data_IF_756952722042
#
_entry.id   IF_756952722042
#
_cell.length_a   1.000
_cell.length_b   1.000
_cell.length_c   1.000
_cell.angle_alpha   90.00
_cell.angle_beta   90.00
_cell.angle_gamma   90.00
#
_symmetry.space_group_name_H-M   'P 1'
#
loop_
_entity.id
_entity.type
_entity.pdbx_description
1 polymer ?
#
# COMPACT_ATOMS: atom_id res chain seq x y z
N UNK A 1 2.27 12.14 -12.53
CA UNK A 1 1.97 12.21 -10.85
C UNK A 1 2.65 11.02 -9.96
N UNK A 2 2.79 11.30 -9.42
CA UNK A 2 3.81 10.63 -8.10
C UNK A 2 2.71 9.70 -6.89
N UNK A 3 2.49 8.42 -7.69
CA UNK A 3 1.76 7.91 -6.11
C UNK A 3 2.96 7.33 -5.55
N UNK A 4 2.69 7.80 -4.50
CA UNK A 4 3.57 7.21 -3.60
C UNK A 4 3.49 6.18 -2.13
N UNK A 5 4.24 4.65 -2.37
CA UNK A 5 3.43 4.27 -1.23
C UNK A 5 4.67 4.28 -0.08
N UNK A 6 3.91 4.46 0.83
CA UNK A 6 4.72 4.82 2.32
C UNK A 6 4.50 3.62 3.23
N UNK A 7 5.49 2.77 3.65
CA UNK A 7 5.09 2.06 4.63
C UNK A 7 6.40 2.34 5.92
N UNK A 8 5.85 1.81 7.21
CA UNK A 8 6.00 1.97 8.39
C UNK A 8 6.87 0.81 9.20
N UNK A 9 8.01 1.08 10.14
CA UNK A 9 8.36 -0.15 11.02
C UNK A 9 8.48 0.51 12.03
N UNK A 10 8.47 -0.15 13.25
CA UNK A 10 8.22 0.18 14.55
C UNK A 10 9.57 -0.91 14.83
N UNK A 11 10.89 -0.49 15.83
CA UNK A 11 11.91 -1.13 16.04
C UNK A 11 12.56 -0.68 17.82
N UNK A 12 11.98 -1.67 18.07
CA UNK A 12 12.38 -1.51 20.00
C UNK A 12 13.77 -2.33 20.01
N UNK A 13 14.12 -1.49 21.26
CA UNK A 13 15.64 -1.98 22.18
C UNK A 13 16.76 -2.41 20.92
N UNK A 14 17.35 -0.54 20.87
CA UNK A 14 18.17 -0.30 20.79
C UNK A 14 18.86 0.92 21.48
N UNK A 15 19.81 0.91 22.18
CA UNK A 15 20.75 1.97 22.61
C UNK A 15 21.15 3.32 21.97
N UNK A 16 20.43 4.28 21.71
CA UNK A 16 20.71 5.27 21.08
C UNK A 16 22.18 6.35 20.85
N UNK A 17 22.97 5.24 21.09
CA UNK A 17 24.36 6.52 21.30
C UNK A 17 24.74 6.89 19.99
N UNK A 18 24.11 6.58 18.79
CA UNK A 18 24.63 7.01 17.46
C UNK A 18 23.59 6.79 16.60
N UNK A 19 22.02 6.89 16.66
CA UNK A 19 21.22 6.20 15.74
C UNK A 19 21.46 6.89 14.15
N UNK A 20 21.65 7.85 14.18
CA UNK A 20 22.05 8.44 12.75
C UNK A 20 22.96 7.68 12.19
N UNK A 21 23.94 7.29 12.69
CA UNK A 21 25.28 6.79 12.08
C UNK A 21 24.56 4.97 11.88
N UNK A 22 23.58 4.15 12.80
CA UNK A 22 23.33 2.90 12.36
C UNK A 22 21.80 2.92 11.40
N UNK A 23 21.42 4.09 11.19
CA UNK A 23 20.51 4.48 9.95
C UNK A 23 21.18 4.61 8.64
N UNK A 24 21.90 5.24 8.41
CA UNK A 24 23.17 5.24 7.34
C UNK A 24 23.43 4.65 6.86
N UNK A 25 23.65 3.18 8.12
CA UNK A 25 24.81 1.88 7.74
C UNK A 25 23.96 1.30 6.80
N UNK A 26 22.50 1.12 7.61
CA UNK A 26 21.38 0.68 6.98
C UNK A 26 20.81 0.30 5.22
N UNK A 27 20.90 2.21 5.42
CA UNK A 27 20.49 2.96 3.87
C UNK A 27 21.82 2.02 2.94
N UNK A 28 22.91 2.22 3.53
CA UNK A 28 24.54 2.15 2.61
C UNK A 28 24.11 0.49 2.09
N UNK A 29 23.38 -0.30 3.22
CA UNK A 29 23.02 -1.62 2.91
C UNK A 29 22.02 -2.29 1.97
N UNK A 30 21.07 -1.81 2.11
CA UNK A 30 19.78 -1.75 1.51
C UNK A 30 19.67 -1.10 0.20
N UNK A 31 21.05 0.28 -0.02
CA UNK A 31 21.18 0.99 -1.64
C UNK A 31 21.85 -0.20 -2.14
N UNK A 32 22.96 -0.74 -1.36
CA UNK A 32 23.90 -2.10 -2.38
C UNK A 32 23.12 -3.52 -2.54
N UNK A 33 22.40 -3.81 -1.60
CA UNK A 33 21.59 -4.88 -1.65
C UNK A 33 20.24 -4.48 -2.97
N UNK A 34 19.81 -3.77 -3.08
CA UNK A 34 18.21 -3.44 -3.92
C UNK A 34 18.77 -1.91 -4.93
N UNK A 35 19.69 -2.50 -6.45
CA UNK A 35 19.89 -1.27 -7.17
C UNK A 35 18.58 0.16 -7.62
N UNK A 36 17.47 -0.95 -7.68
CA UNK A 36 16.21 0.36 -7.92
C UNK A 36 16.09 1.45 -6.87
N UNK A 37 16.73 1.56 -5.57
CA UNK A 37 16.75 2.98 -4.61
C UNK A 37 17.83 3.81 -5.07
N UNK A 38 18.71 3.05 -6.43
CA UNK A 38 19.35 4.39 -6.46
C UNK A 38 18.60 4.98 -8.20
N UNK A 39 17.96 4.38 -8.29
CA UNK A 39 17.00 4.79 -9.79
C UNK A 39 16.03 6.14 -9.67
N UNK A 40 15.98 6.84 -10.55
CA UNK A 40 14.92 7.82 -10.83
C UNK A 40 14.15 7.41 -12.30
N UNK A 41 12.94 8.11 -12.40
CA UNK A 41 12.65 8.25 -13.89
C UNK A 41 13.04 9.39 -14.31
N UNK A 42 13.56 9.38 -15.67
CA UNK A 42 13.63 10.59 -16.51
C UNK A 42 12.63 10.91 -17.69
N UNK A 43 12.47 11.58 -18.25
CA UNK A 43 11.83 12.24 -19.14
C UNK A 43 10.02 11.45 -19.00
N UNK A 44 9.46 11.65 -17.58
CA UNK A 44 8.26 10.90 -17.35
C UNK A 44 7.08 11.85 -18.03
N UNK A 45 7.18 13.10 -18.80
CA UNK A 45 6.05 14.13 -19.21
C UNK A 45 6.50 13.95 -20.80
N UNK A 46 7.56 12.54 -21.01
CA UNK A 46 7.25 12.01 -22.50
C UNK A 46 6.43 10.89 -22.86
N UNK A 47 6.46 10.62 -23.90
CA UNK A 47 6.24 9.14 -23.98
C UNK A 47 6.62 8.02 -23.98
N UNK A 48 7.93 8.51 -24.10
CA UNK A 48 9.15 7.09 -23.80
C UNK A 48 10.17 7.43 -22.12
N UNK A 49 9.41 7.38 -20.83
CA UNK A 49 10.07 7.90 -19.83
C UNK A 49 10.90 6.20 -19.80
N UNK A 50 12.46 6.65 -19.54
CA UNK A 50 13.26 5.83 -18.35
C UNK A 50 13.83 5.75 -17.51
N UNK A 51 14.32 4.63 -16.75
CA UNK A 51 14.99 4.80 -15.45
C UNK A 51 16.50 5.03 -15.50
N UNK A 52 16.87 6.07 -15.39
CA UNK A 52 18.62 6.73 -15.21
C UNK A 52 18.84 6.22 -13.11
N UNK A 53 19.93 5.59 -12.99
CA UNK A 53 21.19 4.88 -11.87
C UNK A 53 21.59 6.81 -12.14
N UNK A 54 21.13 6.99 -10.92
CA UNK A 54 21.98 8.11 -10.02
C UNK A 54 23.31 7.36 -9.84
N UNK A 55 24.74 8.28 -9.59
CA UNK A 55 25.66 7.96 -9.37
C UNK A 55 26.13 7.60 -8.05
N UNK A 56 25.55 8.50 -7.20
CA UNK A 56 25.31 8.25 -5.74
C UNK A 56 23.95 8.62 -5.27
N UNK A 57 23.96 8.34 -3.97
CA UNK A 57 22.58 8.82 -2.97
C UNK A 57 23.28 9.73 -2.03
N UNK A 58 22.57 10.83 -1.48
CA UNK A 58 23.07 11.58 -0.43
C UNK A 58 21.91 11.23 0.68
N UNK A 59 22.57 10.31 1.86
CA UNK A 59 21.36 10.41 2.70
C UNK A 59 20.95 11.55 3.77
N UNK A 60 22.41 12.82 3.73
CA UNK A 60 21.74 14.05 4.65
C UNK A 60 20.25 14.79 3.69
N UNK A 61 20.06 14.30 2.50
CA UNK A 61 18.82 14.88 1.79
C UNK A 61 17.64 14.05 2.21
N UNK A 62 17.79 12.93 2.06
CA UNK A 62 16.62 11.57 2.28
C UNK A 62 16.44 11.35 3.44
N UNK A 63 17.11 11.42 4.41
CA UNK A 63 17.02 10.80 6.00
C UNK A 63 16.49 11.92 6.82
N UNK A 64 15.39 11.71 7.21
CA UNK A 64 15.31 12.87 8.97
C UNK A 64 14.96 12.26 9.42
N UNK A 65 15.38 12.86 11.27
CA UNK A 65 15.03 12.44 12.28
C UNK A 65 14.14 13.42 13.29
N UNK A 66 13.42 13.20 13.91
CA UNK A 66 12.77 13.97 14.44
C UNK A 66 12.01 13.33 15.52
N UNK A 67 11.38 14.15 16.90
CA UNK A 67 10.64 13.63 18.09
C UNK A 67 9.46 13.61 17.53
N UNK A 68 9.30 12.72 18.23
CA UNK A 68 7.54 12.35 18.64
C UNK A 68 6.82 12.07 19.79
N UNK A 69 5.71 12.26 20.03
CA UNK A 69 4.86 12.39 20.94
C UNK A 69 4.58 11.41 21.04
N UNK A 70 4.40 10.14 22.77
CA UNK A 70 3.87 9.17 22.64
C UNK A 70 2.84 8.45 21.79
N UNK A 71 2.52 7.59 21.21
CA UNK A 71 0.97 7.72 20.06
C UNK A 71 0.66 6.04 20.05
N UNK A 72 1.65 5.29 18.92
CA UNK A 72 1.42 4.40 18.50
C UNK A 72 0.97 3.03 19.75
N UNK A 73 1.84 3.21 20.79
CA UNK A 73 1.19 2.19 21.56
C UNK A 73 0.47 1.94 22.87
N UNK A 74 -0.19 3.63 22.60
CA UNK A 74 -1.26 3.94 23.43
C UNK A 74 -2.70 3.24 23.11
N UNK A 75 -3.16 2.74 24.31
CA UNK A 75 -4.15 2.35 24.45
C UNK A 75 -5.45 3.10 24.59
N UNK A 76 -6.82 2.88 24.15
CA UNK A 76 -7.66 3.57 24.23
C UNK A 76 -8.27 3.26 25.73
N UNK A 77 -9.58 4.03 26.19
CA UNK A 77 -9.82 3.25 27.55
C UNK A 77 -10.38 1.99 27.84
N UNK A 78 -10.74 1.34 26.13
CA UNK A 78 -11.40 0.18 25.67
C UNK A 78 -10.67 -1.23 25.50
N UNK A 79 -9.11 -1.16 25.72
CA UNK A 79 -8.24 -1.39 25.26
C UNK A 79 -7.77 -1.81 23.94
N UNK A 80 -8.62 -1.07 23.24
CA UNK A 80 -8.08 -0.87 21.91
C UNK A 80 -6.85 -0.51 21.47
N UNK A 81 -5.83 -0.33 20.94
CA UNK A 81 -4.83 0.67 20.18
C UNK A 81 -5.75 2.18 19.63
N UNK A 82 -4.71 3.05 20.46
CA UNK A 82 -5.36 4.53 19.71
C UNK A 82 -4.19 4.88 18.54
N UNK A 83 -5.15 5.40 17.57
CA UNK A 83 -4.38 5.87 16.35
C UNK A 83 -3.49 6.70 16.64
N UNK A 84 -2.06 6.47 15.93
CA UNK A 84 -0.88 7.22 15.95
C UNK A 84 -1.19 8.69 14.92
N UNK A 85 -1.74 9.97 15.68
CA UNK A 85 -1.79 11.04 14.78
C UNK A 85 -0.33 11.52 14.73
N UNK A 86 0.44 11.41 15.09
CA UNK A 86 1.67 12.07 14.54
C UNK A 86 2.53 11.57 13.29
N UNK A 87 2.21 10.13 13.13
CA UNK A 87 2.11 9.26 12.37
C UNK A 87 1.54 9.30 10.99
N UNK A 88 0.19 9.66 11.40
CA UNK A 88 -1.24 10.22 10.53
C UNK A 88 -1.05 11.25 9.81
N UNK A 89 0.06 12.61 10.70
CA UNK A 89 0.43 14.03 9.83
C UNK A 89 1.14 13.93 9.21
N UNK A 90 2.22 12.87 9.54
CA UNK A 90 3.79 12.67 8.62
C UNK A 90 3.54 11.72 7.51
N UNK A 91 2.89 11.16 7.27
CA UNK A 91 2.08 10.04 5.93
C UNK A 91 1.37 11.41 4.96
N UNK A 92 0.61 12.08 5.54
CA UNK A 92 -0.51 12.84 4.96
C UNK A 92 0.64 14.03 4.29
N UNK A 93 1.63 14.28 5.10
CA UNK A 93 2.97 15.43 4.81
C UNK A 93 3.34 14.78 3.33
N UNK A 94 3.99 13.45 3.75
CA UNK A 94 4.84 12.72 2.53
C UNK A 94 4.06 12.08 1.66
N UNK A 95 2.86 11.68 1.47
CA UNK A 95 2.23 11.87 0.27
C UNK A 95 2.07 12.80 -0.65
N UNK A 96 1.87 13.95 0.05
CA UNK A 96 1.73 15.31 -1.06
C UNK A 96 2.90 15.82 -1.13
N UNK A 97 3.99 15.21 -0.48
CA UNK A 97 5.63 16.14 -0.78
C UNK A 97 5.98 15.14 -2.61
N UNK A 98 6.06 16.09 -3.52
CA UNK A 98 6.86 14.90 -4.60
C UNK A 98 7.81 14.81 -4.61
N UNK A 99 8.72 13.76 -5.41
CA UNK A 99 9.87 13.80 -5.38
C UNK A 99 10.05 14.29 -7.19
N UNK A 100 11.58 14.70 -7.20
CA UNK A 100 12.09 15.41 -7.89
C UNK A 100 13.29 14.65 -8.52
N UNK A 101 13.40 15.06 -9.06
CA UNK A 101 15.43 14.93 -9.73
C UNK A 101 15.94 16.13 -9.36
N UNK A 102 17.44 15.98 -8.89
CA UNK A 102 18.16 14.91 -9.13
C UNK A 102 18.27 13.74 -7.50
N UNK A 103 17.31 13.93 -6.96
CA UNK A 103 17.15 13.34 -5.77
C UNK A 103 16.50 11.53 -5.88
N UNK A 104 17.07 10.93 -4.80
CA UNK A 104 16.66 9.25 -5.19
C UNK A 104 14.64 9.66 -4.72
N UNK A 105 14.42 8.77 -5.20
CA UNK A 105 12.98 8.39 -5.33
C UNK A 105 12.42 7.96 -4.22
N UNK A 106 13.23 7.82 -3.08
CA UNK A 106 12.60 7.65 -1.81
C UNK A 106 13.17 8.16 -0.73
N UNK A 107 12.36 8.47 0.54
CA UNK A 107 12.97 9.07 1.77
C UNK A 107 12.96 8.59 2.77
N UNK A 108 13.77 8.36 3.94
CA UNK A 108 13.07 7.70 5.60
C UNK A 108 12.98 9.11 6.57
N UNK A 109 12.24 8.28 7.09
CA UNK A 109 11.46 9.87 8.16
C UNK A 109 11.49 8.84 9.38
N UNK A 110 12.39 9.18 10.37
CA UNK A 110 12.64 8.45 12.05
C UNK A 110 11.89 9.29 12.70
N UNK A 111 10.67 8.81 13.67
CA UNK A 111 10.30 9.26 14.34
C UNK A 111 10.84 8.83 16.19
N UNK A 112 10.96 9.36 16.61
CA UNK A 112 11.67 9.07 18.00
C UNK A 112 11.03 8.83 19.26
N UNK A 113 11.03 7.54 19.81
CA UNK A 113 9.91 8.21 20.97
C UNK A 113 10.59 8.57 22.25
N UNK A 114 9.53 9.95 22.63
CA UNK A 114 10.67 10.65 23.91
C UNK A 114 10.16 9.80 25.18
N UNK A 115 9.66 9.20 25.00
CA UNK A 115 9.31 8.27 26.17
C UNK A 115 10.39 6.91 26.49
N UNK A 116 10.38 6.50 25.20
CA UNK A 116 11.31 4.66 25.49
C UNK A 116 11.95 5.20 24.17
N UNK A 117 13.43 5.26 24.34
CA UNK A 117 14.93 5.36 23.77
C UNK A 117 14.68 3.99 22.73
N UNK A 118 14.48 3.19 23.18
CA UNK A 118 14.67 1.87 22.08
C UNK A 118 13.40 1.60 21.42
N UNK A 119 12.51 2.77 21.75
CA UNK A 119 11.33 2.34 20.02
C UNK A 119 11.54 3.79 19.28
N UNK A 120 11.55 3.47 17.70
CA UNK A 120 11.41 4.84 16.93
C UNK A 120 10.52 3.72 15.54
N UNK A 121 9.89 4.81 14.74
CA UNK A 121 9.51 4.50 13.80
C UNK A 121 10.14 4.54 12.76
N UNK A 122 10.28 3.94 11.94
CA UNK A 122 10.84 4.44 10.53
C UNK A 122 9.85 4.21 8.71
N UNK A 123 9.45 5.33 8.49
CA UNK A 123 8.67 5.73 7.27
C UNK A 123 9.41 5.47 6.30
N UNK A 124 9.33 4.40 5.35
CA UNK A 124 10.01 4.16 4.31
C UNK A 124 8.97 5.25 3.00
N UNK A 125 9.43 5.87 2.32
CA UNK A 125 8.50 6.62 1.69
C UNK A 125 9.02 6.86 -0.09
N UNK A 126 8.37 5.81 -0.94
CA UNK A 126 9.26 5.96 -2.35
C UNK A 126 8.10 6.00 -3.13
N UNK A 127 8.60 6.21 -4.82
CA UNK A 127 8.15 6.41 -5.95
C UNK A 127 7.62 5.32 -6.02
N UNK A 128 6.12 5.25 -5.97
CA UNK A 128 5.44 3.95 -6.83
C UNK A 128 6.51 2.90 -8.41
N UNK A 129 7.09 3.98 -9.25
CA UNK A 129 7.66 3.55 -10.32
C UNK A 129 8.80 2.46 -9.67
N UNK A 130 9.44 2.48 -8.45
CA UNK A 130 10.77 1.79 -8.05
C UNK A 130 10.08 0.58 -7.14
N UNK A 131 9.13 0.76 -6.76
CA UNK A 131 8.67 -0.34 -5.77
C UNK A 131 6.84 -0.63 -5.54
N UNK A 132 6.82 -1.58 -5.19
CA UNK A 132 5.69 -1.80 -4.82
C UNK A 132 5.41 -2.31 -3.26
N UNK A 133 3.61 -2.67 -2.65
CA UNK A 133 3.72 -2.88 -1.57
C UNK A 133 4.42 -3.96 -0.60
N UNK A 134 5.34 -5.09 -1.66
CA UNK A 134 5.97 -5.86 -1.07
C UNK A 134 7.21 -5.46 -0.99
N UNK A 135 7.78 -4.67 -1.68
CA UNK A 135 8.97 -3.86 -1.60
C UNK A 135 9.03 -3.24 -0.49
N UNK A 136 8.03 -2.21 -0.25
CA UNK A 136 8.15 -1.58 0.88
C UNK A 136 8.37 -2.79 1.88
N UNK A 137 8.17 -4.00 2.45
CA UNK A 137 8.29 -5.08 3.31
C UNK A 137 9.77 -5.22 3.00
N UNK A 138 10.36 -5.44 1.84
CA UNK A 138 11.63 -6.01 0.92
C UNK A 138 12.46 -4.98 1.84
N UNK A 139 11.91 -4.07 1.70
CA UNK A 139 13.02 -2.70 2.06
C UNK A 139 13.10 -3.04 3.58
N UNK A 140 12.24 -2.96 4.48
CA UNK A 140 12.21 -2.93 5.86
C UNK A 140 13.11 -4.15 6.18
N UNK A 141 13.09 -5.15 5.89
CA UNK A 141 13.41 -6.78 6.20
C UNK A 141 14.97 -6.18 5.86
N UNK A 142 15.79 -5.91 4.85
CA UNK A 142 16.83 -5.63 4.51
C UNK A 142 17.48 -4.87 5.52
N UNK A 143 17.28 -3.73 5.94
CA UNK A 143 17.07 -2.61 6.96
C UNK A 143 17.15 -3.05 8.32
N UNK A 144 16.45 -3.86 8.84
CA UNK A 144 16.24 -4.86 9.95
C UNK A 144 18.01 -5.58 10.02
N UNK A 145 17.91 -6.63 9.04
CA UNK A 145 19.06 -7.50 8.96
C UNK A 145 20.57 -6.60 8.96
N UNK A 146 20.41 -5.36 8.80
CA UNK A 146 21.39 -4.75 8.85
C UNK A 146 21.72 -4.00 9.65
N UNK A 147 20.60 -3.55 10.43
CA UNK A 147 20.97 -2.86 11.83
C UNK A 147 21.34 -4.15 12.79
N UNK A 148 20.69 -5.27 12.61
CA UNK A 148 21.61 -6.30 13.56
C UNK A 148 23.06 -7.14 13.26
N UNK A 149 23.48 -6.83 12.04
CA UNK A 149 24.67 -6.90 11.87
C UNK A 149 25.55 -5.53 12.21
N UNK A 150 25.39 -4.22 12.31
CA UNK A 150 26.20 -3.50 12.74
C UNK A 150 26.91 -3.24 13.96
N UNK A 151 28.45 -3.23 13.44
CA UNK A 151 29.27 -3.38 15.07
C UNK A 151 29.91 -2.20 15.66
N UNK A 152 29.85 -1.61 16.49
CA UNK A 152 30.66 -0.15 16.77
C UNK A 152 31.68 0.77 16.24
N UNK A 153 32.18 0.59 14.87
CA UNK A 153 33.19 0.67 15.03
C UNK A 153 33.30 1.61 13.37
N UNK A 154 32.63 1.80 12.88
CA UNK A 154 32.67 2.56 11.43
C UNK A 154 32.01 3.87 11.28
N UNK A 155 32.82 4.66 10.81
CA UNK A 155 32.42 6.54 10.25
C UNK A 155 31.41 6.00 9.26
N UNK A 156 30.42 6.35 9.48
CA UNK A 156 29.51 6.72 8.47
C UNK A 156 29.66 7.58 7.65
N UNK A 157 29.48 7.40 6.41
CA UNK A 157 28.95 8.28 5.13
C UNK A 157 27.90 8.67 5.04
N UNK A 158 27.80 9.78 4.46
CA UNK A 158 26.43 10.46 3.84
C UNK A 158 26.20 10.33 2.52
N UNK A 159 27.33 9.95 1.53
CA UNK A 159 27.32 9.79 0.10
C UNK A 159 27.49 8.64 -0.02
N UNK A 160 26.69 7.49 -0.60
CA UNK A 160 26.67 6.41 -0.82
C UNK A 160 26.57 6.22 -2.53
N UNK A 161 27.47 5.30 -2.56
CA UNK A 161 27.61 5.62 -4.20
C UNK A 161 27.08 4.15 -4.53
N UNK A 162 26.10 4.30 -5.80
CA UNK A 162 25.22 3.68 -6.70
C UNK A 162 26.22 2.41 -6.83
N UNK A 163 25.22 1.30 -6.74
CA UNK A 163 25.70 -0.14 -6.69
C UNK A 163 26.00 -0.63 -8.65
N UNK A 164 27.17 -1.52 -9.31
CA UNK A 164 26.70 -1.66 -10.59
C UNK A 164 25.59 -2.57 -10.85
N UNK A 165 25.08 -2.98 -10.10
CA UNK A 165 24.14 -3.91 -10.68
C UNK A 165 23.47 -3.73 -11.30
N UNK A 166 22.81 -4.46 -12.37
CA UNK A 166 21.86 -3.90 -13.23
C UNK A 166 20.47 -3.95 -12.47
N UNK A 167 19.23 -3.42 -13.00
CA UNK A 167 18.07 -3.10 -12.51
C UNK A 167 17.31 -4.76 -12.50
N UNK A 168 16.38 -4.93 -11.80
CA UNK A 168 15.68 -6.36 -12.04
C UNK A 168 14.92 -5.76 -12.89
N UNK A 169 14.24 -7.42 -13.95
CA UNK A 169 13.81 -7.22 -14.72
C UNK A 169 12.20 -6.60 -14.68
N UNK A 170 11.24 -5.79 -15.66
CA UNK A 170 10.54 -5.22 -15.49
C UNK A 170 9.40 -6.50 -15.96
N UNK A 171 8.26 -6.26 -14.93
CA UNK A 171 7.23 -7.70 -15.51
C UNK A 171 7.12 -8.06 -17.32
N UNK A 172 7.09 -7.14 -18.17
CA UNK A 172 6.84 -7.40 -19.18
C UNK A 172 7.96 -8.51 -20.03
N UNK A 173 9.11 -8.36 -19.74
CA UNK A 173 10.20 -8.85 -19.65
C UNK A 173 10.16 -10.57 -19.04
N UNK A 174 9.63 -10.48 -17.96
CA UNK A 174 9.79 -11.98 -17.14
C UNK A 174 8.07 -12.83 -16.85
N UNK A 175 7.32 -11.91 -17.77
CA UNK A 175 5.67 -12.68 -17.54
C UNK A 175 5.55 -12.55 -18.90
N UNK A 176 4.72 -13.35 -19.54
CA UNK A 176 4.53 -13.42 -21.42
C UNK A 176 2.91 -12.31 -21.32
N UNK A 177 2.30 -11.65 -20.41
CA UNK A 177 1.74 -10.55 -20.56
C UNK A 177 0.12 -11.31 -21.48
N UNK A 178 -0.15 -12.33 -21.46
CA UNK A 178 -0.82 -12.48 -22.21
C UNK A 178 -2.56 -12.84 -22.36
N UNK A 179 -2.99 -12.30 -23.14
CA UNK A 179 -4.06 -12.03 -22.90
C UNK A 179 -4.66 -13.35 -23.95
N UNK A 180 -6.09 -13.73 -23.61
CA UNK A 180 -6.86 -14.68 -24.60
C UNK A 180 -7.85 -13.74 -25.61
N UNK A 181 -8.12 -14.66 -26.50
CA UNK A 181 -8.77 -14.18 -27.45
C UNK A 181 -10.09 -13.61 -27.56
N UNK A 182 -10.65 -14.44 -26.50
CA UNK A 182 -12.28 -14.48 -25.66
C UNK A 182 -12.06 -12.74 -24.36
N UNK A 183 -11.16 -12.99 -23.51
CA UNK A 183 -10.82 -11.67 -22.89
C UNK A 183 -10.80 -10.43 -23.55
N UNK A 184 -9.86 -10.22 -24.55
CA UNK A 184 -10.18 -9.26 -25.41
C UNK A 184 -11.17 -8.56 -26.45
N UNK A 185 -11.76 -10.02 -26.64
CA UNK A 185 -12.88 -9.29 -27.33
C UNK A 185 -14.25 -8.86 -26.60
N UNK A 186 -14.04 -9.19 -24.96
CA UNK A 186 -14.95 -9.10 -24.10
C UNK A 186 -14.73 -7.68 -23.56
N UNK A 187 -13.47 -7.25 -23.89
CA UNK A 187 -12.83 -5.92 -22.93
C UNK A 187 -13.04 -4.72 -24.05
N UNK A 188 -12.69 -5.18 -25.54
CA UNK A 188 -13.22 -4.51 -26.46
C UNK A 188 -15.30 -4.11 -26.79
N UNK A 189 -15.70 -4.93 -26.70
CA UNK A 189 -17.07 -5.06 -26.60
C UNK A 189 -17.57 -4.03 -25.23
N UNK A 190 -17.36 -4.47 -24.16
CA UNK A 190 -17.17 -2.71 -22.99
C UNK A 190 -16.83 -1.85 -23.40
N UNK A 191 -16.35 -1.78 -23.73
CA UNK A 191 -15.32 -0.26 -24.12
C UNK A 191 -16.00 0.49 -25.49
N UNK A 192 -16.13 -0.62 -26.16
CA UNK A 192 -17.56 -0.24 -27.49
C UNK A 192 -18.56 0.06 -27.80
N UNK A 193 -19.61 -0.94 -26.99
CA UNK A 193 -20.46 -0.83 -26.51
C UNK A 193 -21.47 -0.64 -25.43
N UNK A 194 -20.53 -0.40 -24.33
CA UNK A 194 -20.99 -0.70 -22.98
C UNK A 194 -20.66 1.28 -22.88
N UNK A 195 -20.14 1.89 -23.07
CA UNK A 195 -19.40 3.41 -22.54
C UNK A 195 -20.01 3.72 -21.76
N UNK A 196 -21.14 3.53 -20.99
CA UNK A 196 -21.81 4.03 -20.24
C UNK A 196 -21.81 3.58 -19.02
N UNK A 197 -21.21 4.55 -18.08
CA UNK A 197 -21.30 4.12 -16.70
C UNK A 197 -21.88 3.50 -16.16
N UNK A 198 -22.16 1.87 -15.37
CA UNK A 198 -23.08 1.41 -15.11
C UNK A 198 -24.15 2.24 -14.33
N UNK A 199 -25.03 2.08 -14.10
CA UNK A 199 -26.35 2.99 -13.20
C UNK A 199 -26.18 2.51 -12.20
N UNK A 200 -26.39 3.87 -11.35
CA UNK A 200 -26.05 3.46 -10.09
C UNK A 200 -24.43 3.14 -9.12
N UNK A 201 -23.77 3.06 -9.63
CA UNK A 201 -21.85 3.33 -9.42
C UNK A 201 -21.92 4.22 -8.66
N UNK A 202 -21.35 4.06 -7.30
CA UNK A 202 -21.04 5.15 -6.84
C UNK A 202 -19.26 5.10 -6.81
N UNK A 203 -18.62 6.21 -7.21
CA UNK A 203 -17.27 6.32 -7.27
C UNK A 203 -16.59 7.65 -6.64
N UNK A 204 -17.26 8.65 -5.72
CA UNK A 204 -17.03 9.55 -5.56
C UNK A 204 -17.50 10.61 -6.31
N UNK A 205 -16.58 12.07 -6.24
CA UNK A 205 -16.52 13.12 -7.36
C UNK A 205 -15.83 13.07 -9.10
N UNK A 206 -16.36 13.70 -9.42
CA UNK A 206 -15.14 13.60 -11.32
C UNK A 206 -13.61 13.81 -10.68
N UNK A 207 -13.37 12.87 -11.71
CA UNK A 207 -11.48 13.45 -11.88
C UNK A 207 -11.10 15.23 -12.23
N UNK A 208 -10.27 16.23 -10.95
CA UNK A 208 -10.52 17.11 -10.97
C UNK A 208 -8.84 17.34 -11.36
N UNK A 209 -8.40 16.53 -11.40
CA UNK A 209 -6.34 16.67 -10.79
C UNK A 209 -6.14 16.17 -9.85
N UNK A 210 -4.57 16.37 -9.70
CA UNK A 210 -4.32 16.27 -8.09
C UNK A 210 -4.89 17.20 -7.19
N UNK A 211 -5.08 16.54 -6.20
CA UNK A 211 -5.14 17.49 -4.79
C UNK A 211 -4.70 16.53 -3.34
N UNK A 212 -5.18 17.26 -2.60
CA UNK A 212 -3.95 16.95 -1.12
C UNK A 212 -5.13 15.57 -1.17
N UNK A 213 -3.93 14.40 -0.67
CA UNK A 213 -3.96 13.07 -0.11
C UNK A 213 -4.20 13.50 1.35
N UNK A 214 -5.45 13.22 1.81
CA UNK A 214 -5.47 12.68 3.29
C UNK A 214 -5.53 11.51 3.84
N UNK A 215 -5.20 11.26 5.27
CA UNK A 215 -5.04 10.06 5.08
C UNK A 215 -5.79 9.79 6.67
N UNK A 216 -5.92 8.63 7.11
CA UNK A 216 -6.54 8.04 8.10
C UNK A 216 -6.24 6.85 8.61
N UNK A 217 -5.27 6.31 10.07
CA UNK A 217 -5.18 5.62 10.86
C UNK A 217 -6.20 4.73 11.53
N UNK A 218 -6.79 3.39 11.10
CA UNK A 218 -7.49 2.79 12.29
C UNK A 218 -7.12 1.28 12.69
N UNK A 219 -6.13 1.63 13.69
CA UNK A 219 -5.71 0.23 14.03
C UNK A 219 -6.68 -0.76 14.87
N UNK A 220 -6.31 -1.90 14.72
CA UNK A 220 -7.49 -3.13 15.36
C UNK A 220 -6.44 -4.20 16.11
N UNK A 221 -6.88 -4.17 17.48
CA UNK A 221 -5.84 -4.82 18.52
C UNK A 221 -5.56 -6.84 17.71
N UNK A 222 -4.36 -7.29 18.82
CA UNK A 222 -4.21 -8.43 18.15
C UNK A 222 -5.74 -9.23 18.59
N UNK A 223 -6.39 -9.19 19.51
CA UNK A 223 -7.56 -9.93 20.39
C UNK A 223 -8.28 -10.51 18.97
N UNK A 224 -8.75 -9.12 18.28
CA UNK A 224 -9.95 -8.55 17.39
C UNK A 224 -9.49 -9.58 16.30
N UNK A 225 -8.13 -8.97 16.15
CA UNK A 225 -7.50 -9.53 14.30
C UNK A 225 -7.48 -11.12 14.27
N UNK A 226 -7.07 -11.66 15.73
CA UNK A 226 -7.21 -13.02 15.42
C UNK A 226 -8.48 -13.75 15.80
N UNK A 227 -9.24 -13.22 16.91
CA UNK A 227 -11.27 -13.88 16.42
C UNK A 227 -11.19 -13.90 14.78
N UNK A 228 -11.54 -12.48 14.46
CA UNK A 228 -11.75 -12.14 12.73
C UNK A 228 -11.09 -13.58 11.82
N UNK A 229 -10.00 -13.49 12.33
CA UNK A 229 -9.07 -14.30 11.17
C UNK A 229 -9.51 -15.97 11.66
N UNK A 230 -9.76 -16.28 12.95
CA UNK A 230 -10.02 -17.57 13.47
C UNK A 230 -11.49 -17.93 12.62
N UNK A 231 -12.77 -16.79 12.46
CA UNK A 231 -14.07 -16.92 11.56
C UNK A 231 -14.00 -16.99 10.49
N UNK A 232 -12.87 -16.24 9.83
CA UNK A 232 -12.57 -16.60 8.47
C UNK A 232 -12.35 -17.27 7.81
N UNK A 233 -11.62 -18.31 8.78
CA UNK A 233 -11.42 -19.68 8.45
C UNK A 233 -12.02 -20.82 8.18
N UNK A 234 -12.99 -20.57 9.73
CA UNK A 234 -14.59 -21.33 9.58
C UNK A 234 -15.26 -21.00 8.45
N UNK A 235 -15.64 -19.56 8.37
CA UNK A 235 -16.23 -19.23 6.97
C UNK A 235 -15.56 -19.81 5.65
N UNK A 236 -14.43 -19.95 5.69
CA UNK A 236 -14.14 -20.07 4.08
C UNK A 236 -13.87 -19.57 3.70
N UNK A 237 -12.86 -18.14 4.34
CA UNK A 237 -12.67 -17.19 3.86
C UNK A 237 -11.86 -16.42 3.89
N UNK A 238 -11.46 -15.70 3.45
CA UNK A 238 -9.83 -14.69 3.78
C UNK A 238 -10.22 -13.31 4.43
N UNK A 239 -9.16 -12.94 5.03
CA UNK A 239 -9.12 -11.53 5.61
C UNK A 239 -9.54 -10.47 4.50
N UNK A 240 -8.70 -10.31 3.88
CA UNK A 240 -8.88 -9.40 2.26
C UNK A 240 -10.22 -9.23 1.69
N UNK A 241 -10.51 -10.64 1.41
CA UNK A 241 -11.95 -10.83 1.16
C UNK A 241 -13.33 -10.66 1.64
N UNK A 242 -13.21 -10.71 3.20
CA UNK A 242 -13.50 -10.03 4.38
C UNK A 242 -13.81 -8.69 4.54
N UNK A 243 -12.84 -7.92 4.33
CA UNK A 243 -12.07 -6.48 4.47
C UNK A 243 -13.27 -5.74 2.91
N UNK A 244 -12.87 -6.31 2.08
CA UNK A 244 -13.71 -5.70 0.78
C UNK A 244 -15.07 -5.64 0.94
N UNK A 245 -15.72 -6.59 1.66
CA UNK A 245 -17.35 -7.34 1.92
C UNK A 245 -17.10 -5.89 3.10
N UNK A 246 -17.29 -5.79 4.04
CA UNK A 246 -17.02 -4.80 4.98
C UNK A 246 -16.79 -3.69 4.89
N UNK A 247 -15.92 -3.27 3.89
CA UNK A 247 -15.50 -2.07 3.53
C UNK A 247 -17.25 -1.37 2.53
N UNK A 248 -17.26 -2.93 1.68
CA UNK A 248 -18.24 -1.96 0.60
C UNK A 248 -19.83 -2.43 1.84
N UNK A 249 -19.78 -2.92 2.28
CA UNK A 249 -21.52 -2.75 3.05
C UNK A 249 -21.25 -1.35 4.08
N UNK A 250 -20.29 -0.83 4.81
CA UNK A 250 -19.66 0.16 5.54
C UNK A 250 -20.19 1.58 4.79
N UNK A 251 -19.75 1.24 2.45
CA UNK A 251 -20.27 2.08 1.97
C UNK A 251 -21.13 2.29 1.65
N UNK A 252 -21.96 1.23 1.30
CA UNK A 252 -23.73 1.36 1.17
C UNK A 252 -24.23 2.02 2.06
N UNK A 253 -23.81 1.74 3.54
CA UNK A 253 -24.63 2.32 4.75
C UNK A 253 -24.70 3.22 5.16
N UNK A 254 -23.44 4.46 4.18
CA UNK A 254 -23.59 5.80 4.70
C UNK A 254 -23.77 6.30 3.27
N UNK A 255 -23.68 6.03 2.01
CA UNK A 255 -24.02 6.59 1.06
C UNK A 255 -25.39 6.76 0.50
N UNK A 256 -26.16 7.43 -0.53
CA UNK A 256 -27.44 7.25 -0.71
C UNK A 256 -28.33 6.18 -1.52
N UNK A 257 -28.71 5.86 -0.80
CA UNK A 257 -29.60 4.48 -1.91
C UNK A 257 -30.13 4.55 -3.07
N UNK A 258 -29.51 5.49 -3.78
CA UNK A 258 -29.46 5.38 -5.21
C UNK A 258 -28.11 5.00 -6.10
N UNK A 259 -27.18 5.30 -5.31
CA UNK A 259 -26.55 4.42 -5.28
C UNK A 259 -26.31 2.50 -5.41
N UNK A 260 -26.07 1.62 -5.93
CA UNK A 260 -26.81 0.49 -5.76
C UNK A 260 -25.37 -0.43 -6.22
N UNK A 261 -24.08 0.09 -6.86
CA UNK A 261 -23.53 -0.75 -7.20
C UNK A 261 -22.14 0.02 -6.53
N UNK A 262 -21.20 -0.70 -6.45
CA UNK A 262 -19.23 -0.54 -6.00
C UNK A 262 -19.22 -1.30 -7.18
N UNK A 263 -17.58 -0.99 -7.33
CA UNK A 263 -16.47 -1.44 -8.20
C UNK A 263 -15.44 -1.39 -6.98
N UNK A 264 -14.44 -2.44 -6.79
CA UNK A 264 -13.33 -2.54 -5.92
C UNK A 264 -12.41 -3.18 -6.50
N UNK A 265 -10.92 -2.51 -6.50
CA UNK A 265 -9.92 -3.43 -6.77
C UNK A 265 -8.94 -3.72 -6.09
N UNK A 266 -8.28 -4.87 -6.55
CA UNK A 266 -7.18 -4.82 -5.08
C UNK A 266 -6.10 -5.32 -5.81
N UNK A 267 -4.56 -5.34 -5.49
CA UNK A 267 -3.83 -5.89 -5.93
C UNK A 267 -2.87 -6.74 -5.46
N UNK A 268 -2.35 -7.83 -6.56
CA UNK A 268 -1.74 -9.08 -6.33
C UNK A 268 -0.08 -9.22 -6.21
N UNK A 269 0.76 -9.10 -5.66
CA UNK A 269 1.49 -9.47 -6.27
C UNK A 269 2.32 -11.07 -6.73
N UNK A 270 3.17 -10.74 -7.97
CA UNK A 270 3.28 -11.40 -9.29
C UNK A 270 4.35 -12.48 -8.95
N UNK A 271 5.08 -12.01 -7.83
CA UNK A 271 6.02 -13.41 -7.59
C UNK A 271 6.01 -14.56 -7.16
N UNK A 272 4.62 -14.61 -6.55
CA UNK A 272 3.85 -16.08 -6.65
C UNK A 272 4.44 -17.20 -7.54
N UNK A 273 4.62 -16.25 -9.16
CA UNK A 273 4.32 -17.56 -10.12
C UNK A 273 5.86 -16.74 -11.09
N UNK A 274 6.78 -15.84 -10.42
CA UNK A 274 7.70 -15.54 -11.44
C UNK A 274 8.96 -16.28 -10.58
N UNK A 275 9.68 -16.91 -11.23
CA UNK A 275 10.15 -18.12 -10.56
C UNK A 275 11.93 -17.51 -10.07
N UNK A 276 12.19 -15.98 -10.84
CA UNK A 276 13.31 -15.32 -10.49
C UNK A 276 12.80 -14.28 -9.76
N UNK A 277 11.85 -13.72 -8.75
CA UNK A 277 11.54 -12.80 -7.90
C UNK A 277 11.20 -13.16 -6.92
N UNK A 278 11.73 -12.97 -5.97
CA UNK A 278 11.17 -13.31 -4.54
C UNK A 278 10.73 -12.00 -4.04
N UNK A 279 10.31 -12.03 -2.68
CA UNK A 279 9.49 -11.41 -1.61
C UNK A 279 10.37 -10.15 -1.46
N UNK A 280 11.57 -10.79 -1.20
CA UNK A 280 12.98 -9.14 -0.46
C UNK A 280 13.52 -8.89 -2.19
N UNK A 281 13.00 -8.89 -2.99
CA UNK A 281 13.20 -7.84 -3.94
C UNK A 281 12.20 -6.77 -3.76
N UNK A 282 13.03 -5.56 -4.39
CA UNK A 282 12.28 -4.01 -4.63
C UNK A 282 12.23 -4.32 -6.35
N UNK A 283 11.08 -3.60 -6.80
CA UNK A 283 10.38 -3.73 -7.70
C UNK A 283 8.51 -3.82 -7.96
N UNK A 284 8.63 -3.75 -9.64
CA UNK A 284 6.89 -3.46 -9.41
C UNK A 284 6.74 -4.67 -10.07
N UNK A 285 6.06 -5.65 -9.74
CA UNK A 285 5.50 -6.81 -9.91
C UNK A 285 4.10 -7.09 -9.39
N UNK A 286 3.12 -6.39 -9.67
CA UNK A 286 1.62 -6.29 -9.49
C UNK A 286 0.52 -6.91 -10.57
N UNK A 287 -0.61 -7.34 -10.36
CA UNK A 287 -1.65 -6.99 -11.41
C UNK A 287 -2.71 -7.06 -10.34
N UNK A 288 -3.76 -5.95 -11.07
CA UNK A 288 -4.87 -5.46 -10.16
C UNK A 288 -6.19 -7.00 -10.93
N UNK A 289 -6.94 -6.91 -9.48
CA UNK A 289 -8.25 -7.37 -9.83
C UNK A 289 -9.43 -6.65 -9.79
N UNK A 290 -10.37 -6.91 -10.23
CA UNK A 290 -11.13 -6.05 -10.18
C UNK A 290 -12.95 -6.95 -9.09
N UNK A 291 -13.73 -6.49 -8.55
CA UNK A 291 -14.90 -7.05 -7.93
C UNK A 291 -15.85 -6.26 -7.95
N UNK A 292 -16.99 -6.63 -8.32
CA UNK A 292 -18.33 -6.00 -7.74
C UNK A 292 -19.09 -6.19 -6.62
N UNK A 293 -19.59 -5.05 -6.11
CA UNK A 293 -20.86 -5.51 -4.99
C UNK A 293 -21.98 -4.66 -5.42
N UNK A 294 -23.13 -5.28 -4.53
CA UNK A 294 -24.27 -4.49 -5.24
C UNK A 294 -24.97 -4.59 -3.85
N UNK A 295 -25.74 -3.43 -3.27
CA UNK A 295 -26.21 -2.81 -2.39
C UNK A 295 -27.37 -4.21 -1.90
N UNK A 296 -27.93 -4.87 -2.59
CA UNK A 296 -29.36 -5.60 -2.82
C UNK A 296 -28.46 -7.24 -1.72
N UNK A 297 -27.02 -7.68 -2.17
CA UNK A 297 -26.42 -8.50 -1.79
C UNK A 297 -25.36 -8.39 -0.58
N UNK A 298 -25.09 -7.42 -0.75
CA UNK A 298 -23.83 -6.88 0.67
C UNK A 298 -24.25 -7.27 1.90
N UNK A 299 -25.24 -7.52 2.40
CA UNK A 299 -26.07 -8.03 3.20
C UNK A 299 -25.41 -9.64 3.84
N UNK A 300 -25.57 -10.32 3.00
CA UNK A 300 -25.03 -11.52 3.18
C UNK A 300 -23.49 -11.98 3.15
N UNK A 301 -23.09 -11.16 4.04
CA UNK A 301 -21.87 -11.12 4.05
C UNK A 301 -20.73 -12.05 4.05
N UNK A 302 -20.90 -13.31 4.63
CA UNK A 302 -20.41 -14.63 4.13
C UNK A 302 -20.05 -14.88 2.78
N UNK A 303 -21.54 -15.25 2.47
CA UNK A 303 -21.43 -15.20 0.54
C UNK A 303 -20.57 -14.39 0.42
N UNK A 304 -20.42 -13.19 0.06
CA UNK A 304 -19.74 -11.92 -0.78
C UNK A 304 -18.55 -12.21 -0.28
N UNK A 305 -18.28 -12.52 1.02
CA UNK A 305 -16.64 -12.51 1.40
C UNK A 305 -16.03 -14.17 0.61
N UNK A 306 -16.72 -15.00 0.85
CA UNK A 306 -16.54 -16.08 -0.34
C UNK A 306 -16.50 -16.03 -1.61
N UNK A 307 -17.42 -15.19 -2.08
CA UNK A 307 -17.74 -15.01 -3.86
C UNK A 307 -15.86 -14.32 -4.04
N UNK A 308 -16.07 -12.87 -3.09
CA UNK A 308 -14.85 -12.26 -3.23
C UNK A 308 -13.34 -13.30 -3.23
N UNK A 309 -13.30 -14.03 -2.42
CA UNK A 309 -12.38 -15.14 -2.49
C UNK A 309 -11.83 -16.02 -3.49
N UNK A 310 -12.94 -16.44 -4.23
CA UNK A 310 -13.36 -17.11 -5.26
C UNK A 310 -12.34 -16.50 -6.82
N UNK A 311 -12.87 -15.23 -6.71
CA UNK A 311 -12.34 -14.21 -7.40
C UNK A 311 -10.81 -13.80 -7.76
N UNK A 312 -10.57 -13.64 -6.16
CA UNK A 312 -9.23 -13.90 -6.16
C UNK A 312 -8.35 -15.02 -6.36
N UNK A 313 -8.86 -15.92 -5.91
CA UNK A 313 -8.23 -17.36 -6.35
C UNK A 313 -8.14 -17.87 -7.73
N UNK A 314 -9.23 -17.07 -8.77
CA UNK A 314 -9.14 -17.13 -9.74
C UNK A 314 -8.07 -16.16 -10.68
N UNK A 315 -7.82 -14.86 -9.96
CA UNK A 315 -6.60 -14.40 -10.71
C UNK A 315 -5.43 -14.99 -10.55
N UNK A 316 -4.99 -15.96 -9.26
CA UNK A 316 -4.21 -16.47 -8.78
C UNK A 316 -3.59 -17.50 -10.06
N UNK A 317 -5.11 -18.54 -10.58
CA UNK A 317 -4.58 -19.82 -11.02
C UNK A 317 -4.33 -18.97 -12.19
N UNK A 318 -4.94 -17.85 -12.88
CA UNK A 318 -4.06 -17.57 -14.25
C UNK A 318 -2.84 -17.25 -14.56
N UNK A 319 -2.20 -16.89 -13.28
CA UNK A 319 -0.55 -16.81 -12.98
C UNK A 319 -0.09 -15.43 -14.01
N UNK A 320 -1.00 -14.58 -14.11
CA UNK A 320 -0.95 -13.70 -14.88
C UNK A 320 -1.71 -12.77 -16.01
N UNK A 321 -1.60 -14.18 -16.28
CA UNK A 321 -2.89 -14.59 -17.71
C UNK A 321 -4.18 -12.97 -17.69
N UNK A 322 -5.01 -12.63 -19.00
CA UNK A 322 -6.05 -11.78 -18.63
C UNK A 322 -6.04 -11.05 -17.67
N UNK A 323 -5.02 -10.42 -17.33
CA UNK A 323 -4.88 -9.36 -16.10
C UNK A 323 -5.67 -7.73 -16.95
N UNK A 324 -6.24 -6.81 -16.34
CA UNK A 324 -6.08 -5.85 -16.94
C UNK A 324 -4.88 -4.92 -16.86
N UNK A 325 -3.73 -5.32 -16.12
CA UNK A 325 -2.34 -4.93 -16.62
C UNK A 325 -1.58 -5.07 -18.06
N UNK A 326 -2.07 -6.42 -18.31
CA UNK A 326 -1.57 -6.59 -19.44
C UNK A 326 -2.42 -5.46 -21.03
N UNK A 327 -3.01 -5.23 -20.11
CA UNK A 327 -3.60 -4.13 -21.33
C UNK A 327 -2.74 -2.61 -21.69
N UNK A 328 -2.33 -3.04 -20.60
CA UNK A 328 -1.04 -1.38 -20.51
C UNK A 328 -0.17 -1.55 -22.06
N UNK A 329 0.20 -2.72 -22.06
CA UNK A 329 0.91 -3.24 -23.35
C UNK A 329 0.44 -2.04 -25.05
N UNK A 330 -0.67 -1.89 -24.92
CA UNK A 330 -1.52 -1.19 -25.74
C UNK A 330 -1.43 0.41 -25.64
N UNK A 331 -1.36 0.37 -24.74
CA UNK A 331 -1.41 2.03 -24.32
C UNK A 331 0.27 3.08 -24.91
N UNK A 332 -0.24 3.45 -25.85
CA UNK A 332 1.03 4.23 -26.55
C UNK A 332 1.37 5.53 -25.76
N UNK A 333 0.40 6.03 -25.09
CA UNK A 333 0.86 7.90 -24.02
C UNK A 333 0.36 7.39 -23.10
N UNK A 334 0.81 7.24 -21.88
CA UNK A 334 0.20 6.67 -20.44
C UNK A 334 -0.42 8.23 -19.81
N UNK A 335 0.59 9.27 -20.04
CA UNK A 335 -0.15 10.61 -19.42
C UNK A 335 -1.26 11.31 -20.48
N UNK A 336 -1.37 10.89 -21.62
CA UNK A 336 -2.68 11.26 -22.14
C UNK A 336 -4.08 10.81 -22.61
N UNK A 337 -3.70 8.76 -22.30
CA UNK A 337 -4.55 8.37 -22.29
C UNK A 337 -4.77 7.71 -21.28
N UNK A 338 -4.62 7.79 -20.33
CA UNK A 338 -4.43 7.24 -18.83
C UNK A 338 -5.00 8.54 -17.70
N UNK A 339 -4.16 9.47 -18.24
CA UNK A 339 -4.56 10.60 -17.06
C UNK A 339 -4.98 11.98 -17.73
N UNK A 340 -4.44 12.71 -18.38
CA UNK A 340 -5.48 13.70 -19.13
C UNK A 340 -6.74 13.61 -19.35
N UNK A 341 -6.45 12.70 -20.45
CA UNK A 341 -8.21 12.78 -21.19
C UNK A 341 -8.60 12.06 -20.34
N UNK A 342 -8.82 11.58 -18.95
CA UNK A 342 -10.00 11.18 -17.70
C UNK A 342 -10.59 12.09 -17.12
N UNK A 343 -9.74 13.73 -17.07
CA UNK A 343 -10.16 15.27 -16.23
C UNK A 343 -11.33 15.66 -16.85
N UNK A 344 -12.34 15.26 -15.69
CA UNK A 344 -13.38 16.10 -15.69
C UNK A 344 -14.41 14.87 -16.39
N UNK A 345 -13.77 13.87 -16.72
CA UNK A 345 -14.83 12.40 -16.61
C UNK A 345 -15.17 12.27 -15.15
N UNK A 346 -16.51 11.09 -14.99
CA UNK A 346 -16.79 10.38 -13.74
C UNK A 346 -15.49 9.15 -13.54
N UNK A 347 -14.98 8.65 -12.26
CA UNK A 347 -14.00 7.88 -11.81
C UNK A 347 -15.25 6.34 -11.99
N UNK A 348 -14.07 5.48 -12.75
CA UNK A 348 -14.50 3.84 -13.09
C UNK A 348 -15.03 3.29 -11.83
N UNK A 349 -14.07 3.51 -10.66
CA UNK A 349 -13.67 2.63 -9.55
C UNK A 349 -14.49 3.53 -8.12
N UNK A 350 -15.07 2.69 -7.26
CA UNK A 350 -15.12 3.15 -6.39
C UNK A 350 -14.19 2.94 -4.99
N UNK A 351 -13.65 1.76 -4.80
CA UNK A 351 -12.42 1.74 -3.50
C UNK A 351 -11.45 0.66 -4.19
N UNK A 352 -10.53 0.70 -3.50
CA UNK A 352 -9.58 -0.20 -3.48
C UNK A 352 -9.61 -0.96 -1.93
N UNK A 353 -9.34 -2.39 -1.92
CA UNK A 353 -8.52 -3.02 -0.68
C UNK A 353 -7.41 -3.47 -1.41
N UNK A 354 -6.20 -2.86 -0.60
CA UNK A 354 -4.51 -3.63 -0.99
C UNK A 354 -4.12 -4.33 0.75
N UNK A 355 -3.40 -5.78 0.86
CA UNK A 355 -3.42 -6.31 1.76
C UNK A 355 -1.83 -6.80 1.76
N UNK A 356 -0.91 -6.00 2.49
CA UNK A 356 0.35 -6.84 2.35
C UNK A 356 1.40 -7.54 3.32
N UNK A 357 -0.37 -8.20 3.93
CA UNK A 357 -0.16 -9.21 4.74
C UNK A 357 0.53 -9.29 6.28
N UNK A 358 0.75 -10.10 6.90
CA UNK A 358 1.16 -9.99 7.97
C UNK A 358 3.21 -10.40 7.65
N UNK A 359 3.60 -9.54 8.96
CA UNK A 359 5.20 -9.54 8.86
C UNK A 359 5.14 -10.26 10.10
N UNK A 360 5.76 -11.73 10.41
CA UNK A 360 6.22 -12.83 11.30
C UNK A 360 6.84 -11.79 12.46
N UNK A 361 6.57 -12.32 13.35
CA UNK A 361 6.76 -12.26 15.22
C UNK A 361 8.23 -12.80 14.83
N UNK A 362 9.03 -12.04 15.07
CA UNK A 362 10.51 -12.24 16.02
C UNK A 362 10.72 -12.67 17.28
N UNK A 363 11.54 -14.28 17.17
CA UNK A 363 11.24 -14.75 18.37
C UNK A 363 12.45 -14.45 19.17
N UNK A 364 13.42 -13.74 19.01
CA UNK A 364 15.03 -13.41 19.96
C UNK A 364 14.75 -11.53 20.65
N UNK A 365 14.37 -11.82 21.56
CA UNK A 365 13.68 -10.82 22.23
C UNK A 365 15.13 -9.68 22.84
N UNK A 366 16.72 -10.22 21.94
CA UNK A 366 17.56 -9.14 21.98
C UNK A 366 18.31 -8.70 20.87
N UNK A 367 17.14 -8.64 19.92
CA UNK A 367 17.46 -8.26 18.86
C UNK A 367 16.61 -7.18 18.34
N UNK A 368 17.12 -6.39 17.43
CA UNK A 368 16.06 -5.72 16.60
C UNK A 368 15.09 -5.95 16.47
N UNK A 369 13.94 -5.78 15.98
CA UNK A 369 12.34 -6.27 15.81
C UNK A 369 11.16 -5.59 15.48
N UNK A 370 10.65 -6.08 14.33
CA UNK A 370 9.41 -5.30 13.69
C UNK A 370 7.99 -5.35 14.81
N UNK A 371 7.57 -4.75 15.28
CA UNK A 371 6.76 -4.81 16.25
C UNK A 371 5.09 -4.33 15.41
N UNK A 372 4.87 -2.73 15.44
CA UNK A 372 4.15 -2.50 14.30
C UNK A 372 4.44 -2.79 12.88
N UNK A 373 3.12 -2.24 11.94
CA UNK A 373 3.51 -2.43 10.91
C UNK A 373 2.21 -1.08 9.62
N UNK A 374 2.29 -0.21 9.58
CA UNK A 374 1.77 0.62 8.91
C UNK A 374 2.18 0.19 7.31
N UNK A 375 0.91 0.47 6.57
CA UNK A 375 1.11 0.63 5.08
C UNK A 375 -0.08 1.47 4.41
N UNK A 376 0.64 2.30 4.01
CA UNK A 376 0.24 3.49 3.29
C UNK A 376 0.07 3.88 1.98
N UNK A 377 -0.70 4.30 1.13
CA UNK A 377 -1.08 4.48 -0.33
C UNK A 377 -1.48 5.96 -0.67
N UNK A 378 -0.41 6.58 -1.65
CA UNK A 378 -1.40 8.21 -1.90
C UNK A 378 -3.02 8.25 -2.52
N UNK A 379 -3.18 8.91 -2.09
CA UNK A 379 -4.90 8.90 -2.62
C UNK A 379 -4.63 8.94 -4.27
N UNK A 380 -5.29 7.89 -5.19
CA UNK A 380 -5.64 8.08 -6.17
C UNK A 380 -6.28 9.41 -7.28
N UNK A 381 -5.50 9.82 -8.16
CA UNK A 381 -6.10 10.41 -8.91
C UNK A 381 -7.04 10.32 -9.67
N UNK A 382 -6.60 9.35 -10.53
CA UNK A 382 -7.12 8.89 -11.43
C UNK A 382 -8.01 7.42 -11.48
N UNK A 383 -7.92 6.83 -10.53
CA UNK A 383 -8.68 5.37 -10.01
C UNK A 383 -9.81 5.67 -9.11
N UNK A 384 -9.33 4.91 -8.02
CA UNK A 384 -10.33 4.86 -6.99
C UNK A 384 -10.44 6.02 -6.21
N UNK A 385 -11.70 6.35 -5.59
CA UNK A 385 -12.18 7.01 -4.77
C UNK A 385 -11.54 7.02 -3.38
N UNK A 386 -11.38 5.79 -2.46
CA UNK A 386 -11.11 5.92 -1.51
C UNK A 386 -10.08 4.56 -1.40
N UNK A 387 -8.86 4.66 -1.06
CA UNK A 387 -8.27 3.75 -0.66
C UNK A 387 -7.81 2.97 0.82
N UNK A 388 -7.85 1.95 1.03
CA UNK A 388 -7.92 1.06 2.16
C UNK A 388 -6.82 0.22 1.96
N UNK A 389 -5.62 0.34 2.67
CA UNK A 389 -4.32 -0.40 2.57
C UNK A 389 -4.53 -0.91 4.14
N UNK A 390 -4.14 -2.11 4.13
CA UNK A 390 -4.22 -2.98 5.39
C UNK A 390 -2.72 -3.85 5.66
N UNK A 391 -1.89 -4.09 6.55
CA UNK A 391 -0.68 -4.79 7.26
C UNK A 391 -0.73 -5.16 8.72
N UNK A 392 -0.20 -6.29 8.79
CA UNK A 392 -0.37 -6.61 10.42
C UNK A 392 1.32 -6.71 11.11
N UNK A 393 1.34 -6.29 11.97
CA UNK A 393 2.73 -5.87 12.49
C UNK A 393 2.80 -7.23 13.38
N UNK A 394 4.02 -7.50 13.75
CA UNK A 394 4.68 -8.74 14.54
C UNK A 394 4.23 -8.61 15.68
N UNK A 395 3.79 -7.59 16.39
CA UNK A 395 2.64 -7.59 17.60
C UNK A 395 1.66 -8.43 17.05
N UNK A 396 0.51 -8.60 16.17
CA UNK A 396 -0.63 -9.04 15.55
C UNK A 396 -1.52 -7.97 15.19
N UNK A 397 -1.06 -6.75 15.76
CA UNK A 397 -1.98 -6.12 15.62
C UNK A 397 -2.43 -5.55 13.59
N UNK A 398 -3.97 -5.19 13.52
CA UNK A 398 -3.74 -4.79 12.02
C UNK A 398 -4.06 -3.45 12.01
N UNK A 399 -3.19 -2.70 10.77
CA UNK A 399 -3.76 -1.07 10.90
C UNK A 399 -4.41 -1.12 9.55
N UNK A 400 -5.24 -0.30 9.56
CA UNK A 400 -5.94 0.05 8.34
C UNK A 400 -6.20 1.38 8.19
N UNK A 401 -5.16 1.61 7.03
CA UNK A 401 -4.62 3.16 6.53
C UNK A 401 -5.91 3.57 5.23
N UNK A 402 -6.50 4.44 5.37
CA UNK A 402 -7.33 4.85 4.83
C UNK A 402 -7.13 6.12 3.84
N UNK A 403 -7.27 6.70 2.70
CA UNK A 403 -6.51 7.58 2.27
C UNK A 403 -7.41 8.09 1.00
N UNK A 404 -7.64 9.24 1.10
CA UNK A 404 -8.44 10.16 -0.38
C UNK A 404 -8.33 11.49 -0.75
N UNK A 405 -8.72 11.79 -1.82
CA UNK A 405 -8.37 13.43 -2.14
C UNK A 405 -9.60 14.12 -1.73
N UNK A 406 -9.35 15.19 -0.86
CA UNK A 406 -9.64 16.10 -0.12
C UNK A 406 -10.76 16.58 -1.18
N UNK A 407 -10.85 16.75 -2.13
CA UNK A 407 -12.02 17.19 -3.60
C UNK A 407 -12.70 16.08 -4.00
N UNK A 408 -12.87 14.90 -3.56
CA UNK A 408 -13.22 13.51 -4.13
C UNK A 408 -14.07 12.91 -2.57
N UNK A 409 -13.96 12.76 -1.94
CA UNK A 409 -14.92 12.25 -1.34
C UNK A 409 -14.65 13.52 0.32
N UNK A 410 -16.05 13.29 0.96
CA UNK A 410 -16.22 14.41 2.31
C UNK A 410 -15.12 13.23 3.60
N UNK A 411 -14.55 14.44 4.53
CA UNK A 411 -14.11 13.49 5.65
C UNK A 411 -15.28 13.31 6.54
N UNK A 412 -16.39 13.36 6.43
CA UNK A 412 -17.11 12.84 7.36
C UNK A 412 -17.81 11.63 6.33
N UNK A 413 -18.39 11.64 5.51
CA UNK A 413 -18.37 10.25 5.15
C UNK A 413 -17.16 9.45 5.41
N UNK A 414 -15.68 9.63 5.25
CA UNK A 414 -14.76 8.69 5.44
C UNK A 414 -15.06 8.39 7.34
N UNK A 415 -15.45 8.87 7.95
CA UNK A 415 -15.75 9.01 9.27
C UNK A 415 -16.64 7.65 9.21
N UNK A 416 -17.65 8.10 9.27
CA UNK A 416 -19.13 7.23 9.14
C UNK A 416 -18.54 5.60 8.56
N UNK A 417 -18.32 6.07 7.35
CA UNK A 417 -17.48 4.71 6.97
C UNK A 417 -16.22 3.42 7.84
N UNK A 418 -15.73 4.58 8.39
CA UNK A 418 -15.09 3.92 9.31
C UNK A 418 -15.30 3.22 10.80
N UNK A 419 -15.90 4.28 11.31
CA UNK A 419 -17.11 3.47 12.15
C UNK A 419 -18.24 2.41 11.92
N UNK A 420 -18.42 2.41 11.14
CA UNK A 420 -19.30 1.32 10.39
C UNK A 420 -18.46 -0.08 9.89
N UNK A 421 -17.35 0.46 9.34
CA UNK A 421 -15.84 -0.98 9.31
C UNK A 421 -15.88 -1.32 11.24
N UNK A 422 -15.74 -0.50 11.81
CA UNK A 422 -15.40 -1.18 13.34
C UNK A 422 -16.33 -1.60 13.88
N UNK A 423 -18.04 -1.14 13.87
CA UNK A 423 -18.76 -1.98 14.65
C UNK A 423 -19.02 -3.51 13.34
N UNK A 424 -18.77 -3.59 12.24
CA UNK A 424 -19.32 -5.03 11.54
C UNK A 424 -18.10 -5.69 12.49
N UNK A 425 -16.62 -5.16 12.43
CA UNK A 425 -15.85 -6.44 12.60
C UNK A 425 -15.75 -6.49 14.45
N UNK A 426 -15.64 -5.96 15.30
CA UNK A 426 -15.99 -6.29 16.66
C UNK A 426 -17.35 -6.64 16.72
N UNK A 427 -18.46 -6.59 15.86
CA UNK A 427 -19.38 -7.32 16.19
C UNK A 427 -19.61 -8.54 15.67
N UNK A 428 -18.49 -8.93 15.14
CA UNK A 428 -17.98 -10.44 14.30
C UNK A 428 -16.93 -11.11 15.25
N UNK A 429 -16.35 -10.66 16.22
CA UNK A 429 -15.53 -10.96 17.16
C UNK A 429 -16.28 -11.10 18.27
N UNK A 430 -17.75 -10.72 18.83
CA UNK A 430 -17.85 -10.67 20.05
C UNK A 430 -19.67 -12.08 19.56
N UNK A 431 -19.33 -12.46 18.80
CA UNK A 431 -20.75 -14.21 18.46
C UNK A 431 -19.69 -15.11 18.24
N UNK A 432 -18.25 -14.94 18.28
CA UNK A 432 -17.16 -15.87 18.56
C UNK A 432 -16.98 -16.64 19.71
#
# INVERSE_FOLDING_TARGET
>A
MTEGLDMMLILSNMAVFNLKDYVYQACEAAIAEHPALSAIVADDHTQEPYFVRLPQVDLDRIVSIQDRKPGLLATEANGEPAPDLDLQTLLATEHNTPFKAPDAFWRIRLLLDVEDECQFTVVFVFHHAIGDGTSGKAFHQTFLRALDSIGDSEKTKSIIQSPSNPLLPNIERISSMSLSFLYLAKKLFQVKVYSRRPPGLWSGSKILGPSQTRVRLVPFSKLLVSAVRDICRAQKTTITALLQTVVARALFANIPDSFTRLFCTGALSCRRWLPEITDDMIGVWVQGFEETYRRDSVSALWEEARRSRRTIESVIKMKGKDSSTNLLQFVDDYQEELCLSKIGKDRETSFEVSNIGVIPPQMNSDKPAIHGMVFSQSASVMGNAVEFSAATGGDGCLVLSVTWQQNVVEPELIHEVVESIKQDLYALAEVS
#
